data_IF_545682234279
#
_entry.id   IF_545682234279
#
_cell.length_a   1.000
_cell.length_b   1.000
_cell.length_c   1.000
_cell.angle_alpha   90.00
_cell.angle_beta   90.00
_cell.angle_gamma   90.00
#
_symmetry.space_group_name_H-M   'P 1'
#
loop_
_entity.id
_entity.type
_entity.pdbx_description
1 polymer ?
#
# COMPACT_ATOMS: atom_id res chain seq x y z
N UNK A 1 17.37 4.79 4.56
CA UNK A 1 18.09 5.55 3.46
C UNK A 1 16.80 6.23 3.05
N UNK A 2 17.09 7.86 2.35
CA UNK A 2 15.99 8.67 2.61
C UNK A 2 15.53 8.16 0.78
N UNK A 3 14.32 9.18 0.23
CA UNK A 3 13.65 8.39 -0.83
C UNK A 3 14.07 9.49 -2.00
N UNK A 4 15.15 9.43 -2.88
CA UNK A 4 15.72 9.68 -3.80
C UNK A 4 14.64 10.96 -4.33
N UNK A 5 15.37 12.01 -4.72
CA UNK A 5 14.25 13.53 -5.39
C UNK A 5 14.52 13.06 -6.60
N UNK A 6 12.93 14.00 -7.05
CA UNK A 6 12.47 14.03 -8.67
C UNK A 6 11.45 12.12 -8.81
N UNK A 7 11.46 12.07 -10.02
CA UNK A 7 10.82 10.83 -10.36
C UNK A 7 10.94 9.65 -10.14
N UNK A 8 10.13 8.69 -9.47
CA UNK A 8 10.64 7.89 -9.56
C UNK A 8 9.31 6.33 -9.04
N UNK A 9 9.69 5.29 -9.29
CA UNK A 9 8.19 4.21 -9.24
C UNK A 9 8.24 3.39 -8.14
N UNK A 10 7.33 3.28 -7.22
CA UNK A 10 7.32 2.58 -5.80
C UNK A 10 6.50 1.43 -5.99
N UNK A 11 6.97 0.81 -5.20
CA UNK A 11 5.89 -0.45 -5.10
C UNK A 11 6.19 -0.56 -3.24
N UNK A 12 4.58 -0.41 -2.51
CA UNK A 12 4.58 -0.39 -1.36
C UNK A 12 3.63 -1.62 -1.11
N UNK A 13 3.65 -2.30 -0.01
CA UNK A 13 2.82 -3.80 0.31
C UNK A 13 2.61 -3.82 1.82
N UNK A 14 1.68 -3.89 1.95
CA UNK A 14 1.49 -4.15 3.80
C UNK A 14 0.66 -5.30 3.88
N UNK A 15 1.08 -6.40 5.05
CA UNK A 15 0.36 -7.75 5.35
C UNK A 15 0.31 -7.24 6.66
N UNK A 16 -0.52 -7.64 7.06
CA UNK A 16 -1.16 -7.64 8.51
C UNK A 16 -1.88 -9.08 9.00
N UNK A 17 -0.96 -9.88 9.36
CA UNK A 17 -1.59 -11.16 9.69
C UNK A 17 -2.72 -11.31 10.75
N UNK A 18 -2.52 -11.09 12.23
CA UNK A 18 -3.47 -10.67 12.78
C UNK A 18 -4.57 -10.56 12.43
N UNK A 19 -5.64 -10.09 11.04
CA UNK A 19 -6.55 -9.49 10.68
C UNK A 19 -6.71 -9.87 9.14
N UNK A 20 -5.64 -10.81 8.96
CA UNK A 20 -5.60 -11.56 7.67
C UNK A 20 -5.73 -10.21 6.39
N UNK A 21 -5.45 -8.93 6.44
CA UNK A 21 -5.65 -7.95 5.76
C UNK A 21 -3.97 -7.57 4.88
N UNK A 22 -4.25 -7.19 3.80
CA UNK A 22 -3.19 -7.10 3.12
C UNK A 22 -3.40 -5.96 2.26
N UNK A 23 -2.23 -5.10 1.52
CA UNK A 23 -2.54 -3.98 0.57
C UNK A 23 -1.78 -3.70 -0.35
N UNK A 24 -1.78 -3.38 -1.23
CA UNK A 24 -0.02 -3.01 -2.34
C UNK A 24 -0.72 -2.12 -3.23
N UNK A 25 0.57 -1.03 -3.21
CA UNK A 25 0.46 0.34 -4.14
C UNK A 25 1.64 0.53 -5.28
N UNK A 26 1.34 0.00 -6.48
CA UNK A 26 2.63 0.79 -7.32
C UNK A 26 2.34 1.97 -7.85
N UNK A 27 3.07 2.83 -7.40
CA UNK A 27 2.23 4.44 -7.87
C UNK A 27 4.29 4.96 -8.46
N UNK A 28 4.02 6.51 -9.78
CA UNK A 28 4.97 6.57 -9.50
C UNK A 28 5.10 8.21 -8.74
N UNK A 29 5.98 8.60 -8.67
CA UNK A 29 6.10 9.63 -7.35
C UNK A 29 6.99 10.90 -7.88
N UNK A 30 6.37 12.47 -8.34
CA UNK A 30 7.60 13.40 -8.32
C UNK A 30 8.07 14.17 -7.05
N UNK A 31 9.54 13.85 -6.17
CA UNK A 31 9.13 14.17 -5.23
C UNK A 31 10.25 15.66 -4.82
N UNK A 32 9.96 16.56 -4.64
CA UNK A 32 10.57 17.49 -4.29
C UNK A 32 11.64 17.65 -3.31
N UNK A 33 12.98 18.18 -3.18
CA UNK A 33 13.80 18.11 -2.16
C UNK A 33 12.88 19.11 -0.52
N UNK A 34 13.15 17.77 0.56
CA UNK A 34 12.92 17.96 1.66
C UNK A 34 11.10 17.40 1.68
N UNK A 35 10.78 16.61 1.13
CA UNK A 35 9.46 15.93 0.78
C UNK A 35 9.53 14.47 1.27
N UNK A 36 8.50 13.87 1.63
CA UNK A 36 8.27 12.58 2.17
C UNK A 36 7.47 11.74 1.43
N UNK A 37 6.81 10.79 1.43
CA UNK A 37 6.22 10.28 0.66
C UNK A 37 5.33 9.68 2.21
N UNK A 38 4.14 9.94 2.23
CA UNK A 38 3.29 9.48 3.25
C UNK A 38 2.31 8.24 3.23
N UNK A 39 2.48 7.89 3.59
CA UNK A 39 1.59 6.33 3.90
C UNK A 39 0.23 6.34 4.65
N UNK A 40 -1.21 6.36 4.43
CA UNK A 40 -2.11 6.41 5.04
C UNK A 40 -2.90 4.92 4.85
N UNK A 41 -3.24 4.23 5.52
CA UNK A 41 -3.38 2.66 5.58
C UNK A 41 -4.74 3.06 5.69
N UNK A 42 -5.75 2.45 4.98
CA UNK A 42 -7.34 2.44 4.98
C UNK A 42 -8.02 0.92 5.13
N UNK A 43 -8.02 0.49 6.56
CA UNK A 43 -9.00 -0.50 6.43
C UNK A 43 -9.98 -0.61 5.27
N UNK A 44 -10.63 -1.06 4.94
CA UNK A 44 -11.56 -1.46 3.29
C UNK A 44 -12.33 -3.15 3.36
N UNK A 45 -13.22 -3.30 3.47
CA UNK A 45 -14.09 -4.22 3.14
C UNK A 45 -14.56 -4.65 1.54
N UNK A 46 -13.62 -5.57 0.65
CA UNK A 46 -14.42 -5.52 -0.81
C UNK A 46 -14.83 -6.38 -1.11
N UNK A 47 -15.73 -6.48 -2.19
CA UNK A 47 -16.46 -7.52 -2.75
C UNK A 47 -15.71 -8.16 -4.26
N UNK A 48 -14.76 -9.50 -4.03
CA UNK A 48 -14.19 -9.88 -5.35
C UNK A 48 -14.91 -11.37 -5.55
N UNK A 49 -15.14 -11.54 -7.06
CA UNK A 49 -15.58 -12.61 -7.45
C UNK A 49 -14.27 -13.51 -7.83
N UNK A 50 -14.34 -14.63 -6.83
CA UNK A 50 -13.82 -15.84 -6.95
C UNK A 50 -14.31 -17.09 -7.72
N UNK A 51 -13.06 -17.88 -8.52
CA UNK A 51 -13.41 -19.12 -8.28
C UNK A 51 -13.87 -20.18 -7.16
N UNK A 52 -14.65 -20.87 -6.24
CA UNK A 52 -14.19 -21.74 -5.74
C UNK A 52 -13.23 -22.67 -5.88
N UNK A 53 -12.01 -22.83 -5.02
CA UNK A 53 -11.08 -24.04 -5.08
C UNK A 53 -11.50 -25.32 -5.58
N UNK A 54 -12.48 -25.72 -5.35
CA UNK A 54 -12.79 -27.13 -5.67
C UNK A 54 -12.96 -27.19 -7.64
N UNK A 55 -14.07 -25.97 -7.34
CA UNK A 55 -14.06 -25.81 -8.93
C UNK A 55 -13.01 -25.01 -10.05
N UNK A 56 -12.24 -24.97 -9.32
CA UNK A 56 -10.48 -24.78 -10.20
C UNK A 56 -10.58 -26.43 -10.53
N UNK A 57 -10.14 -27.22 -9.61
CA UNK A 57 -9.73 -28.10 -9.43
C UNK A 57 -10.29 -29.55 -10.04
N UNK A 58 -11.63 -29.46 -10.05
CA UNK A 58 -11.97 -30.39 -10.63
C UNK A 58 -13.54 -30.10 -11.53
N UNK A 59 -13.71 -29.29 -12.05
CA UNK A 59 -14.46 -28.94 -13.24
C UNK A 59 -13.89 -28.15 -14.35
N UNK A 60 -14.35 -28.39 -15.41
CA UNK A 60 -14.23 -27.78 -17.02
C UNK A 60 -13.81 -26.27 -16.50
N UNK A 61 -13.49 -25.58 -17.15
CA UNK A 61 -13.43 -24.20 -17.23
C UNK A 61 -14.12 -23.24 -17.84
N UNK A 62 -15.69 -24.10 -18.38
CA UNK A 62 -17.02 -23.77 -19.05
C UNK A 62 -17.55 -23.60 -17.98
N UNK A 63 -17.78 -24.58 -17.03
CA UNK A 63 -18.54 -25.19 -15.51
C UNK A 63 -18.29 -24.54 -14.31
N UNK A 64 -17.31 -23.44 -14.37
CA UNK A 64 -16.82 -22.90 -13.56
C UNK A 64 -17.75 -21.71 -13.14
N UNK A 65 -18.27 -21.75 -12.03
CA UNK A 65 -19.11 -20.57 -11.36
C UNK A 65 -18.41 -19.36 -10.13
N UNK A 66 -18.57 -17.96 -10.83
CA UNK A 66 -17.55 -17.06 -9.99
C UNK A 66 -18.55 -16.99 -8.41
N UNK A 67 -17.93 -17.14 -7.02
CA UNK A 67 -18.88 -16.47 -6.05
C UNK A 67 -18.01 -14.91 -5.69
N UNK A 68 -19.37 -14.38 -5.16
CA UNK A 68 -18.87 -13.32 -4.16
C UNK A 68 -18.21 -13.42 -3.22
N UNK A 69 -16.86 -13.01 -3.06
CA UNK A 69 -16.34 -12.98 -1.33
C UNK A 69 -15.98 -11.97 -1.05
N UNK A 70 -16.17 -11.47 0.14
CA UNK A 70 -15.84 -10.17 1.19
C UNK A 70 -13.71 -10.55 1.79
N UNK A 71 -13.59 -9.99 1.14
CA UNK A 71 -12.55 -9.26 1.37
C UNK A 71 -12.17 -8.26 2.20
N UNK A 72 -10.85 -8.40 3.04
CA UNK A 72 -10.49 -7.50 4.06
C UNK A 72 -9.05 -6.82 3.45
N UNK A 73 -9.03 -5.81 2.58
CA UNK A 73 -8.38 -5.02 2.12
C UNK A 73 -7.52 -3.83 3.33
N UNK A 74 -6.26 -3.76 3.04
CA UNK A 74 -5.60 -2.24 3.13
C UNK A 74 -5.81 -0.88 2.14
N UNK A 75 -6.63 -0.28 1.90
CA UNK A 75 -6.25 0.66 0.92
C UNK A 75 -4.66 1.71 1.39
N UNK A 76 -3.84 1.47 0.52
CA UNK A 76 -2.69 2.38 0.84
C UNK A 76 -2.92 4.03 -0.15
N UNK A 77 -2.91 4.91 0.37
CA UNK A 77 -3.09 6.00 -0.28
C UNK A 77 -1.74 6.78 0.43
N UNK A 78 -1.29 7.59 -0.78
CA UNK A 78 0.34 7.77 -0.63
C UNK A 78 -0.09 9.36 -0.95
N UNK A 79 0.35 10.16 0.08
CA UNK A 79 1.16 11.37 -0.36
C UNK A 79 1.81 12.23 -0.34
N UNK A 80 2.49 13.32 -1.19
CA UNK A 80 3.80 13.40 -1.04
C UNK A 80 3.47 14.74 -0.15
N UNK A 81 4.26 15.26 0.85
CA UNK A 81 4.12 16.04 2.10
C UNK A 81 5.76 17.06 2.39
N UNK A 82 6.27 18.18 2.45
CA UNK A 82 6.86 18.44 3.49
C UNK A 82 7.48 17.68 4.61
N UNK A 83 8.87 17.81 4.76
CA UNK A 83 9.02 17.00 5.76
C UNK A 83 8.89 17.81 6.80
N UNK A 84 8.63 17.64 7.95
CA UNK A 84 8.36 18.15 9.35
C UNK A 84 9.77 18.97 9.55
N UNK A 85 9.62 20.43 10.14
CA UNK A 85 10.52 21.03 10.71
C UNK A 85 11.87 20.52 11.68
N UNK A 86 12.78 20.55 11.58
CA UNK A 86 13.31 19.42 12.22
C UNK A 86 13.75 20.43 13.74
N UNK A 87 13.12 19.17 14.89
CA UNK A 87 13.23 19.59 16.31
C UNK A 87 14.62 19.59 16.72
N UNK A 88 14.44 20.89 17.06
CA UNK A 88 16.20 21.07 17.77
C UNK A 88 16.16 20.57 19.01
N UNK A 89 15.47 20.32 19.65
CA UNK A 89 15.56 19.61 20.91
C UNK A 89 15.48 17.86 20.83
N UNK A 90 15.76 17.70 19.68
CA UNK A 90 15.55 16.41 19.20
C UNK A 90 17.27 16.05 18.88
N UNK A 91 18.15 15.03 19.84
CA UNK A 91 19.58 14.84 19.54
C UNK A 91 19.77 14.60 18.15
N UNK A 92 19.04 13.59 17.84
CA UNK A 92 19.31 13.00 16.57
C UNK A 92 18.58 13.56 14.88
N UNK A 93 17.83 14.96 15.01
CA UNK A 93 17.78 15.72 14.06
C UNK A 93 19.03 16.71 13.56
N UNK A 94 19.35 16.26 12.17
CA UNK A 94 20.25 17.54 11.36
C UNK A 94 19.98 18.27 11.58
N UNK A 95 20.70 19.59 11.84
CA UNK A 95 20.68 20.79 12.20
C UNK A 95 20.11 21.39 10.53
N UNK A 96 19.36 22.84 10.07
CA UNK A 96 19.73 23.24 9.27
C UNK A 96 21.00 24.22 9.00
N UNK A 97 21.72 23.93 8.60
CA UNK A 97 22.74 25.22 7.97
C UNK A 97 22.35 26.11 6.73
#
# INVERSE_FOLDING_TARGET
MPAPVGRNKYFFEVGFQAYLRSGSLESEFDLPPNHSIRLNFIPKDIEVQRIHFADQAFKDPKDRVPMLVKERIFEIVATVEPNPDPDEDKICEIPKD
#
